data_IF_114211672425
#
_entry.id   IF_114211672425
#
_cell.length_a   1.000
_cell.length_b   1.000
_cell.length_c   1.000
_cell.angle_alpha   90.00
_cell.angle_beta   90.00
_cell.angle_gamma   90.00
#
_symmetry.space_group_name_H-M   'P 1'
#
loop_
_entity.id
_entity.type
_entity.pdbx_description
1 polymer ?
#
# COMPACT_ATOMS: atom_id res chain seq x y z
N UNK A 1 -32.69 -8.93 -9.28
CA UNK A 1 -31.87 -9.60 -8.34
C UNK A 1 -30.91 -10.45 -9.03
N UNK A 2 -31.33 -11.68 -9.90
CA UNK A 2 -30.83 -12.50 -10.99
C UNK A 2 -29.97 -12.50 -11.67
N UNK A 3 -30.43 -11.33 -12.39
CA UNK A 3 -29.84 -10.69 -14.08
C UNK A 3 -28.33 -10.07 -13.77
N UNK A 4 -28.28 -9.75 -12.01
CA UNK A 4 -27.33 -8.62 -11.67
C UNK A 4 -26.27 -9.46 -10.86
N UNK A 5 -26.52 -11.00 -10.68
CA UNK A 5 -26.00 -11.57 -10.10
C UNK A 5 -25.49 -12.88 -10.12
N UNK A 6 -23.95 -13.20 -10.26
CA UNK A 6 -23.49 -14.49 -11.26
C UNK A 6 -23.55 -16.03 -10.17
N UNK A 7 -24.63 -15.77 -9.45
CA UNK A 7 -24.92 -17.03 -8.40
C UNK A 7 -24.44 -17.37 -7.59
N UNK A 8 -24.61 -19.02 -6.99
CA UNK A 8 -23.39 -19.55 -6.17
C UNK A 8 -23.30 -21.00 -6.73
N UNK A 9 -21.29 -21.18 -6.99
CA UNK A 9 -21.78 -22.63 -7.17
C UNK A 9 -20.84 -22.78 -5.65
N UNK A 10 -21.89 -24.45 -5.67
CA UNK A 10 -21.93 -25.65 -4.56
C UNK A 10 -21.01 -26.40 -4.93
N UNK A 11 -19.93 -26.99 -3.95
CA UNK A 11 -19.16 -28.53 -4.36
C UNK A 11 -19.70 -29.48 -2.86
N UNK A 12 -20.41 -30.42 -3.68
CA UNK A 12 -20.60 -31.40 -2.69
C UNK A 12 -20.39 -32.73 -3.14
N UNK A 13 -20.05 -33.33 -2.04
CA UNK A 13 -19.36 -35.01 -2.07
C UNK A 13 -20.68 -35.70 -2.49
N UNK A 14 -22.01 -35.38 -2.42
CA UNK A 14 -22.76 -36.52 -3.25
C UNK A 14 -24.27 -35.36 -2.96
N UNK A 15 -25.07 -35.95 -4.02
CA UNK A 15 -26.14 -35.15 -4.75
C UNK A 15 -27.02 -36.28 -5.38
N UNK A 16 -28.37 -35.76 -3.88
CA UNK A 16 -29.18 -36.82 -4.83
C UNK A 16 -30.77 -35.94 -5.16
N UNK A 17 -31.34 -36.23 -6.59
CA UNK A 17 -32.31 -35.58 -7.07
C UNK A 17 -33.14 -35.93 -6.82
N UNK A 18 -34.89 -35.87 -5.91
CA UNK A 18 -36.05 -36.22 -6.40
C UNK A 18 -36.60 -35.47 -7.01
N UNK A 19 -38.13 -35.85 -7.15
CA UNK A 19 -38.72 -34.71 -8.12
C UNK A 19 -38.75 -33.48 -8.13
N UNK A 20 -39.07 -32.98 -7.00
CA UNK A 20 -39.18 -31.27 -6.25
C UNK A 20 -37.99 -31.57 -4.75
N UNK A 21 -37.20 -31.89 -4.94
CA UNK A 21 -36.00 -31.54 -3.75
C UNK A 21 -34.43 -32.56 -4.40
N UNK A 22 -33.78 -31.82 -4.03
CA UNK A 22 -32.59 -31.64 -3.90
C UNK A 22 -32.01 -31.88 -2.63
N UNK A 23 -30.77 -33.33 -2.34
CA UNK A 23 -30.00 -33.38 -1.14
C UNK A 23 -28.48 -33.34 -1.55
N UNK A 24 -27.99 -32.65 -0.59
CA UNK A 24 -26.45 -32.20 -1.21
C UNK A 24 -25.64 -32.58 0.39
N UNK A 25 -25.23 -33.27 0.22
CA UNK A 25 -23.93 -34.29 1.58
C UNK A 25 -22.58 -33.18 1.05
N UNK A 26 -22.16 -32.78 2.50
CA UNK A 26 -21.06 -32.40 2.41
C UNK A 26 -20.75 -31.14 1.63
N UNK A 27 -21.39 -30.01 1.96
CA UNK A 27 -21.50 -28.82 1.10
C UNK A 27 -20.45 -27.73 1.20
N UNK A 28 -19.73 -27.18 0.38
CA UNK A 28 -18.62 -26.43 0.18
C UNK A 28 -19.24 -25.15 -0.97
N UNK A 29 -19.00 -23.65 -0.58
CA UNK A 29 -19.35 -23.02 -1.37
C UNK A 29 -18.23 -22.35 -1.90
N UNK A 30 -17.93 -22.97 -3.24
CA UNK A 30 -16.59 -22.51 -3.98
C UNK A 30 -16.89 -21.12 -4.94
N UNK A 31 -18.02 -20.95 -5.35
CA UNK A 31 -18.26 -19.13 -5.73
C UNK A 31 -19.36 -18.21 -5.19
N UNK A 32 -19.39 -17.38 -5.08
CA UNK A 32 -20.51 -16.47 -4.51
C UNK A 32 -20.28 -16.52 -3.30
N UNK A 33 -19.76 -16.28 -2.72
CA UNK A 33 -19.24 -16.03 -0.78
C UNK A 33 -20.21 -14.58 -0.74
N UNK A 34 -20.03 -13.61 -1.41
CA UNK A 34 -20.66 -12.75 -1.67
C UNK A 34 -21.88 -12.15 -1.20
N UNK A 35 -22.58 -13.22 -2.36
CA UNK A 35 -23.94 -13.48 -2.07
C UNK A 35 -24.70 -14.26 -1.22
N UNK A 36 -23.75 -15.50 -0.87
CA UNK A 36 -24.32 -15.66 0.51
C UNK A 36 -24.15 -15.17 1.53
N UNK A 37 -23.34 -14.43 1.55
CA UNK A 37 -23.69 -13.54 3.07
C UNK A 37 -23.85 -11.84 3.26
N UNK A 38 -24.69 -11.82 1.69
CA UNK A 38 -25.31 -10.75 1.60
C UNK A 38 -26.92 -10.89 1.68
N UNK A 39 -27.49 -12.11 1.13
CA UNK A 39 -28.17 -12.93 1.80
C UNK A 39 -28.47 -13.57 3.41
N UNK A 40 -27.54 -13.68 3.71
CA UNK A 40 -27.61 -14.40 5.18
C UNK A 40 -27.48 -13.04 6.41
N UNK A 41 -27.08 -11.80 6.22
CA UNK A 41 -27.56 -11.05 6.66
C UNK A 41 -28.70 -9.68 6.52
N UNK A 42 -28.99 -10.10 6.00
CA UNK A 42 -31.00 -9.87 5.82
C UNK A 42 -31.37 -10.09 6.83
N UNK A 43 -32.01 -9.12 7.94
CA UNK A 43 -32.75 -9.56 8.98
C UNK A 43 -34.34 -9.49 8.81
N UNK A 44 -34.80 -9.20 8.02
CA UNK A 44 -36.18 -8.91 7.44
C UNK A 44 -36.06 -10.37 6.58
N UNK A 45 -36.48 -11.67 6.77
CA UNK A 45 -36.97 -12.75 5.86
C UNK A 45 -37.95 -12.72 4.85
N UNK A 46 -38.68 -12.00 5.27
CA UNK A 46 -39.94 -11.38 4.27
C UNK A 46 -39.20 -10.72 3.18
N UNK A 47 -38.03 -10.08 2.91
CA UNK A 47 -37.64 -9.21 1.46
C UNK A 47 -36.92 -10.40 0.85
N UNK A 48 -36.51 -11.40 1.83
CA UNK A 48 -36.22 -12.78 0.48
C UNK A 48 -37.38 -13.40 -0.05
N UNK A 49 -38.49 -13.02 0.08
CA UNK A 49 -39.69 -13.86 -0.71
C UNK A 49 -39.52 -13.24 -2.32
N UNK A 50 -39.46 -14.66 -2.87
CA UNK A 50 -39.39 -14.32 -4.45
C UNK A 50 -37.95 -14.29 -4.85
N UNK A 51 -36.85 -14.29 -4.41
CA UNK A 51 -35.64 -14.27 -4.61
C UNK A 51 -34.82 -15.42 -5.02
N UNK A 52 -34.62 -15.40 -6.18
CA UNK A 52 -34.26 -16.43 -7.04
C UNK A 52 -32.34 -16.35 -7.15
N UNK A 53 -31.92 -17.29 -6.62
CA UNK A 53 -30.04 -17.57 -7.56
C UNK A 53 -29.84 -18.41 -8.25
N UNK A 54 -29.15 -18.15 -9.00
CA UNK A 54 -28.70 -19.21 -9.73
C UNK A 54 -27.78 -20.22 -8.82
N UNK A 55 -28.05 -21.30 -8.96
CA UNK A 55 -27.13 -22.40 -8.73
C UNK A 55 -26.59 -23.41 -8.67
N UNK A 56 -24.85 -23.35 -9.24
CA UNK A 56 -24.26 -24.86 -9.50
C UNK A 56 -23.49 -25.48 -8.75
N UNK A 57 -24.26 -26.71 -8.87
CA UNK A 57 -24.30 -27.94 -7.87
C UNK A 57 -23.07 -28.61 -8.28
N UNK A 58 -21.80 -28.83 -8.12
CA UNK A 58 -21.10 -30.01 -8.81
C UNK A 58 -20.38 -30.81 -7.27
N UNK A 59 -21.12 -32.61 -7.90
CA UNK A 59 -20.58 -33.46 -7.15
C UNK A 59 -18.98 -33.63 -7.48
N UNK A 60 -18.11 -34.28 -6.53
CA UNK A 60 -16.67 -34.30 -6.98
C UNK A 60 -16.07 -35.16 -5.37
N UNK A 61 -15.58 -36.06 -5.39
CA UNK A 61 -15.06 -36.65 -4.35
C UNK A 61 -13.31 -37.03 -4.57
N UNK A 62 -12.65 -36.70 -5.94
CA UNK A 62 -11.77 -36.90 -6.36
C UNK A 62 -11.20 -35.70 -5.69
N UNK A 63 -10.03 -35.55 -5.07
CA UNK A 63 -9.30 -34.50 -4.31
C UNK A 63 -8.71 -33.88 -4.90
N UNK A 64 -8.04 -34.56 -6.32
CA UNK A 64 -7.00 -33.28 -7.10
C UNK A 64 -7.93 -32.62 -8.65
N UNK A 65 -9.28 -33.26 -8.59
CA UNK A 65 -10.10 -32.75 -9.55
C UNK A 65 -10.73 -31.78 -8.44
N UNK A 66 -10.73 -31.93 -7.05
CA UNK A 66 -11.52 -30.47 -6.37
C UNK A 66 -11.05 -29.51 -6.22
N UNK A 67 -9.28 -29.60 -6.05
CA UNK A 67 -8.23 -28.70 -6.40
C UNK A 67 -8.84 -27.54 -7.49
N UNK A 68 -8.50 -28.90 -8.36
CA UNK A 68 -8.51 -28.18 -10.04
C UNK A 68 -9.90 -27.37 -10.29
N UNK A 69 -10.84 -28.09 -9.58
CA UNK A 69 -12.36 -27.24 -9.55
C UNK A 69 -12.35 -26.16 -9.08
N UNK A 70 -11.89 -26.25 -8.02
CA UNK A 70 -12.03 -24.73 -6.76
C UNK A 70 -10.86 -23.45 -7.11
N UNK A 71 -10.17 -23.87 -8.03
CA UNK A 71 -8.99 -23.46 -8.69
C UNK A 71 -9.47 -22.51 -9.46
N UNK A 72 -10.39 -23.36 -10.78
CA UNK A 72 -10.45 -22.79 -12.10
C UNK A 72 -12.29 -21.78 -11.34
N UNK A 73 -12.80 -22.33 -11.09
CA UNK A 73 -14.27 -21.49 -9.99
C UNK A 73 -13.75 -20.30 -9.75
N UNK A 74 -12.49 -20.13 -8.78
CA UNK A 74 -12.24 -18.91 -8.64
C UNK A 74 -11.32 -18.09 -9.71
N UNK A 75 -10.71 -18.68 -10.65
CA UNK A 75 -10.00 -17.99 -11.52
C UNK A 75 -11.21 -17.20 -12.74
N UNK A 76 -12.62 -18.05 -12.93
CA UNK A 76 -13.57 -16.90 -13.44
C UNK A 76 -13.75 -16.25 -12.92
N UNK A 77 -13.46 -15.26 -11.55
CA UNK A 77 -14.03 -14.30 -10.69
C UNK A 77 -12.18 -13.70 -10.96
N UNK A 78 -12.27 -12.67 -12.35
CA UNK A 78 -10.69 -12.29 -12.75
C UNK A 78 -9.32 -12.91 -11.39
N UNK A 79 -8.67 -13.48 -11.95
CA UNK A 79 -6.97 -13.68 -11.56
C UNK A 79 -7.08 -12.41 -11.63
N UNK A 80 -7.25 -11.52 -10.85
CA UNK A 80 -6.59 -10.20 -10.91
C UNK A 80 -5.18 -10.40 -10.92
N UNK A 81 -4.40 -9.30 -12.07
CA UNK A 81 -2.94 -9.55 -11.77
C UNK A 81 -2.22 -9.79 -10.59
N UNK A 82 -3.22 -9.07 -9.53
CA UNK A 82 -2.68 -9.01 -7.96
C UNK A 82 -2.70 -10.70 -7.67
N UNK A 83 -3.85 -11.38 -7.44
CA UNK A 83 -3.59 -12.65 -7.04
C UNK A 83 -2.50 -13.36 -7.86
N UNK A 84 -1.92 -13.15 -8.82
CA UNK A 84 -0.76 -13.90 -9.34
C UNK A 84 0.64 -13.14 -8.52
N UNK A 85 0.42 -12.20 -8.68
CA UNK A 85 1.77 -11.13 -8.07
C UNK A 85 1.88 -11.81 -6.50
N UNK A 86 0.77 -11.34 -5.50
CA UNK A 86 0.58 -11.70 -4.37
C UNK A 86 0.95 -13.24 -3.90
N UNK A 87 1.01 -13.90 -4.86
CA UNK A 87 1.64 -15.25 -4.00
C UNK A 87 3.00 -15.66 -5.03
N UNK A 88 3.55 -14.62 -5.58
CA UNK A 88 5.01 -15.25 -6.14
C UNK A 88 6.00 -15.35 -5.45
N UNK A 89 6.95 -16.53 -5.52
CA UNK A 89 7.91 -16.35 -4.46
C UNK A 89 8.53 -15.40 -3.56
N UNK A 90 8.81 -14.17 -4.69
CA UNK A 90 9.31 -12.95 -3.76
C UNK A 90 8.14 -12.45 -3.19
N UNK A 91 7.61 -12.33 -2.86
CA UNK A 91 6.29 -12.19 -1.72
C UNK A 91 6.37 -12.65 -0.71
N UNK A 92 6.53 -14.31 -0.71
CA UNK A 92 6.83 -14.56 0.58
C UNK A 92 8.15 -14.40 0.86
N UNK A 93 9.46 -14.06 0.23
CA UNK A 93 10.56 -14.06 0.28
C UNK A 93 10.46 -12.38 1.56
N UNK A 94 9.65 -11.61 1.20
CA UNK A 94 9.80 -10.61 1.97
C UNK A 94 8.81 -10.77 3.31
N UNK A 95 7.64 -11.94 3.38
CA UNK A 95 6.84 -12.00 4.56
C UNK A 95 8.22 -12.45 5.56
N UNK A 96 9.07 -13.29 5.04
CA UNK A 96 9.83 -13.75 5.99
C UNK A 96 10.49 -12.79 6.64
N UNK A 97 11.26 -12.01 5.66
CA UNK A 97 12.41 -10.73 6.07
C UNK A 97 10.92 -9.99 6.90
N UNK A 98 9.80 -9.56 6.81
CA UNK A 98 9.27 -8.73 8.09
C UNK A 98 9.00 -10.24 8.96
N UNK A 99 9.03 -11.06 8.46
CA UNK A 99 9.00 -11.79 10.08
C UNK A 99 10.14 -11.65 11.11
N UNK A 100 11.14 -11.36 10.56
CA UNK A 100 12.36 -11.40 11.31
C UNK A 100 12.93 -10.06 11.94
N UNK A 101 12.18 -9.08 11.34
CA UNK A 101 11.86 -7.68 11.80
C UNK A 101 10.57 -7.61 12.89
N UNK A 102 10.32 -8.69 13.25
CA UNK A 102 9.14 -8.92 14.26
C UNK A 102 7.56 -8.12 13.76
N UNK A 103 7.81 -8.00 12.17
CA UNK A 103 6.09 -7.94 11.58
C UNK A 103 5.41 -8.44 11.28
N UNK A 104 4.20 -8.83 10.99
CA UNK A 104 3.78 -9.76 10.06
C UNK A 104 3.50 -9.12 8.68
N UNK A 105 3.04 -9.64 7.48
CA UNK A 105 3.05 -9.15 6.05
C UNK A 105 2.15 -9.95 5.81
N UNK A 106 0.87 -9.14 5.14
CA UNK A 106 -0.37 -10.03 4.80
C UNK A 106 -0.33 -9.79 3.24
N UNK A 107 -0.76 -11.02 2.58
CA UNK A 107 -1.02 -10.74 0.97
C UNK A 107 -2.51 -10.89 0.49
N UNK A 108 -3.28 -10.80 1.43
CA UNK A 108 -4.65 -10.66 1.47
C UNK A 108 -4.98 -9.25 0.70
N UNK A 109 -6.27 -9.10 0.03
CA UNK A 109 -6.45 -8.17 -0.26
C UNK A 109 -7.87 -7.28 0.84
N UNK A 110 -8.12 -6.05 1.02
CA UNK A 110 -8.81 -5.46 1.81
C UNK A 110 -8.37 -5.66 3.36
N UNK A 111 -7.44 -6.29 3.73
CA UNK A 111 -6.60 -6.05 4.86
C UNK A 111 -6.54 -4.95 6.00
N UNK A 112 -7.27 -4.77 7.08
CA UNK A 112 -6.58 -3.72 7.73
C UNK A 112 -5.23 -3.16 8.22
N UNK A 113 -4.48 -2.62 8.52
CA UNK A 113 -3.22 -2.51 9.14
C UNK A 113 -3.10 -2.78 10.52
N UNK A 114 -2.44 -2.92 11.52
CA UNK A 114 -2.20 -3.04 12.75
C UNK A 114 -0.98 -2.03 12.87
N UNK A 115 -0.51 -1.90 13.84
CA UNK A 115 0.88 -1.20 14.18
C UNK A 115 2.07 -2.43 14.04
N UNK A 116 1.96 -3.72 13.88
CA UNK A 116 3.01 -4.91 13.50
C UNK A 116 2.20 -5.73 12.23
N UNK A 117 1.69 -5.18 11.38
CA UNK A 117 0.70 -6.19 10.18
C UNK A 117 0.61 -5.37 9.46
N UNK A 118 1.54 -5.33 8.18
CA UNK A 118 1.36 -4.75 6.83
C UNK A 118 0.67 -5.61 5.97
N UNK A 119 -0.80 -4.89 4.90
CA UNK A 119 -0.63 -5.27 4.07
C UNK A 119 -0.03 -5.01 2.98
N UNK A 120 0.16 -5.96 1.94
CA UNK A 120 0.72 -5.82 0.55
C UNK A 120 -0.05 -4.43 -0.28
N UNK A 121 -0.61 -3.92 0.17
CA UNK A 121 -1.83 -3.07 -0.54
C UNK A 121 -1.42 -1.71 0.03
N UNK A 122 -0.78 -1.29 0.79
CA UNK A 122 -0.32 -0.64 1.75
C UNK A 122 0.40 0.13 1.76
N UNK A 123 1.77 -0.94 1.28
CA UNK A 123 2.83 -0.56 1.13
C UNK A 123 3.63 -0.44 -0.47
N UNK A 124 2.31 -0.98 -1.10
CA UNK A 124 2.60 -0.77 -3.16
C UNK A 124 2.89 0.97 -3.28
N UNK A 125 1.58 1.37 -3.45
CA UNK A 125 1.78 3.75 -3.80
C UNK A 125 3.20 4.17 -3.27
N UNK A 126 3.34 4.08 -1.20
CA UNK A 126 4.68 4.53 -1.07
C UNK A 126 5.90 3.70 -2.00
N UNK A 127 5.78 2.41 -2.01
CA UNK A 127 7.01 2.19 -2.47
C UNK A 127 7.77 2.59 -3.99
N UNK A 128 6.29 2.39 -4.98
CA UNK A 128 6.60 2.64 -6.09
C UNK A 128 6.76 4.34 -5.99
N UNK A 129 6.30 4.83 -5.61
CA UNK A 129 6.43 6.59 -5.37
C UNK A 129 7.97 6.21 -4.99
N UNK A 130 8.09 5.76 -3.66
CA UNK A 130 9.84 6.18 -3.01
C UNK A 130 10.49 5.74 -4.37
N UNK A 131 10.38 5.06 -5.48
CA UNK A 131 11.27 5.15 -6.80
C UNK A 131 11.00 5.78 -7.50
N UNK A 132 10.36 6.70 -7.35
CA UNK A 132 10.33 7.78 -8.20
C UNK A 132 9.04 7.81 -9.19
N UNK A 133 8.08 6.61 -9.56
CA UNK A 133 6.71 6.56 -10.43
C UNK A 133 5.90 7.38 -8.89
N UNK A 134 5.87 8.30 -9.10
CA UNK A 134 4.90 9.07 -8.15
C UNK A 134 3.55 9.04 -9.05
N UNK A 135 3.61 9.04 -10.37
CA UNK A 135 2.35 9.41 -11.07
C UNK A 135 1.50 7.58 -11.12
N UNK A 136 2.38 6.46 -11.12
CA UNK A 136 1.96 5.15 -11.22
C UNK A 136 1.14 5.36 -9.90
N UNK A 137 2.20 5.62 -8.75
CA UNK A 137 1.27 5.60 -6.86
C UNK A 137 0.12 6.40 -7.18
N UNK A 138 -0.30 7.62 -7.81
CA UNK A 138 -1.62 8.23 -7.68
C UNK A 138 -2.38 7.95 -8.66
N UNK A 139 -1.73 6.68 -9.55
CA UNK A 139 -3.54 6.11 -10.17
C UNK A 139 -4.02 4.96 -9.14
N UNK A 140 -3.85 4.92 -8.34
CA UNK A 140 -4.13 4.17 -6.94
C UNK A 140 -3.66 2.52 -6.71
N UNK A 141 -3.82 1.96 -5.93
CA UNK A 141 -3.11 0.59 -5.59
C UNK A 141 -3.64 -0.27 -6.79
N UNK A 142 -5.18 -0.51 -7.17
CA UNK A 142 -5.13 -1.51 -8.12
C UNK A 142 -4.06 -1.19 -9.57
N UNK A 143 -3.47 0.05 -10.04
CA UNK A 143 -2.81 0.12 -11.01
C UNK A 143 -1.48 -0.51 -10.64
N UNK A 144 -0.64 -0.45 -9.36
CA UNK A 144 0.37 -1.11 -9.58
C UNK A 144 0.67 -2.70 -9.26
N UNK A 145 -0.70 -3.34 -9.42
CA UNK A 145 -1.03 -4.53 -9.02
C UNK A 145 -1.47 -5.28 -10.81
N UNK A 146 -2.02 -4.23 -11.89
CA UNK A 146 -2.76 -4.26 -12.89
C UNK A 146 -2.20 -4.14 -13.79
N UNK A 147 -0.81 -3.75 -13.71
CA UNK A 147 0.46 -4.07 -15.01
C UNK A 147 1.56 -4.11 -14.31
N UNK A 148 2.34 -5.63 -15.30
CA UNK A 148 3.59 -5.95 -14.58
C UNK A 148 4.73 -4.46 -14.45
N UNK A 149 4.88 -3.81 -15.24
CA UNK A 149 5.76 -2.87 -15.20
C UNK A 149 5.76 -1.90 -13.89
N UNK A 150 4.84 -1.53 -13.17
CA UNK A 150 4.08 -1.14 -12.66
C UNK A 150 4.40 -2.05 -10.95
N UNK A 151 4.03 -3.12 -10.89
CA UNK A 151 4.43 -4.02 -9.64
C UNK A 151 6.04 -4.36 -9.70
N UNK A 152 6.82 -4.91 -10.95
CA UNK A 152 8.35 -5.00 -11.24
C UNK A 152 8.73 -3.89 -10.53
N UNK A 153 8.44 -2.41 -11.15
CA UNK A 153 9.12 -1.03 -10.33
C UNK A 153 8.62 -1.14 -8.74
N UNK A 154 7.76 -1.84 -8.22
CA UNK A 154 7.37 -1.78 -6.88
C UNK A 154 8.65 -2.56 -6.42
N UNK A 155 8.40 -4.33 -6.64
CA UNK A 155 8.58 -4.90 -5.96
C UNK A 155 10.30 -6.26 -6.22
N UNK A 156 10.34 -5.73 -7.49
CA UNK A 156 11.58 -6.33 -8.44
C UNK A 156 12.62 -6.30 -7.34
N UNK A 157 13.38 -7.28 -6.52
CA UNK A 157 14.52 -7.26 -5.61
C UNK A 157 14.12 -6.68 -4.64
N UNK A 158 12.96 -5.83 -4.47
CA UNK A 158 12.46 -5.01 -2.72
C UNK A 158 12.61 -6.15 -1.95
N UNK A 159 13.43 -5.10 -0.51
CA UNK A 159 13.76 -5.99 0.78
C UNK A 159 12.41 -5.64 1.86
N UNK A 160 12.21 -6.21 2.98
CA UNK A 160 11.17 -5.55 3.95
C UNK A 160 11.68 -4.43 4.48
N UNK A 161 12.80 -4.36 4.82
CA UNK A 161 13.39 -2.85 5.18
C UNK A 161 13.11 -1.64 4.29
N UNK A 162 13.28 -1.93 3.33
CA UNK A 162 13.09 -0.51 1.61
C UNK A 162 11.66 -0.27 1.71
N UNK A 163 10.65 -1.47 2.20
CA UNK A 163 9.29 -1.70 2.09
C UNK A 163 9.00 -0.83 3.06
N UNK A 164 9.60 -1.34 4.23
CA UNK A 164 9.03 -0.57 5.82
C UNK A 164 9.50 0.82 5.61
N UNK A 165 10.58 1.33 5.14
CA UNK A 165 11.24 2.77 4.74
C UNK A 165 10.21 3.57 4.04
N UNK A 166 9.74 2.97 2.85
CA UNK A 166 8.71 4.24 2.20
C UNK A 166 7.64 4.07 2.73
N UNK A 167 7.03 2.72 3.44
CA UNK A 167 5.63 3.16 4.50
C UNK A 167 5.61 3.49 5.37
N UNK A 168 6.87 4.21 6.26
CA UNK A 168 7.42 4.93 7.10
C UNK A 168 7.15 6.22 6.78
N UNK A 169 7.58 7.14 5.87
CA UNK A 169 8.23 7.64 4.92
C UNK A 169 6.36 8.41 5.01
N UNK A 170 5.47 7.76 4.15
CA UNK A 170 4.00 8.33 3.80
C UNK A 170 3.39 8.11 4.97
N UNK A 171 3.74 7.28 5.99
CA UNK A 171 2.89 7.34 8.04
C UNK A 171 3.28 8.96 8.46
N UNK A 172 5.05 9.46 7.86
CA UNK A 172 5.41 10.45 8.42
C UNK A 172 4.67 11.91 7.64
N UNK A 173 3.91 11.97 6.51
CA UNK A 173 3.60 12.82 5.66
C UNK A 173 2.11 12.57 6.46
N UNK A 174 1.80 11.84 6.53
CA UNK A 174 0.30 11.96 7.15
C UNK A 174 0.31 12.66 8.81
N UNK A 175 1.30 12.29 9.24
CA UNK A 175 1.68 12.97 10.72
C UNK A 175 1.71 13.83 10.78
N UNK A 176 2.55 14.68 9.91
CA UNK A 176 3.13 16.27 9.72
C UNK A 176 1.61 16.76 8.93
N UNK A 177 1.07 16.53 8.02
CA UNK A 177 -0.33 16.97 7.88
C UNK A 177 -1.52 17.27 9.04
N UNK A 178 -1.28 15.76 10.01
CA UNK A 178 -2.37 15.89 11.14
C UNK A 178 -2.05 17.18 12.05
N UNK A 179 -0.55 16.83 12.43
CA UNK A 179 -0.22 17.93 12.93
C UNK A 179 -0.17 19.87 12.93
N UNK A 180 0.11 19.92 11.33
CA UNK A 180 -0.47 21.11 11.13
C UNK A 180 -1.50 21.26 11.22
N UNK A 181 -2.64 20.42 11.14
CA UNK A 181 -3.89 20.67 10.62
C UNK A 181 -4.93 20.51 12.27
N UNK A 182 -4.02 20.35 13.51
CA UNK A 182 -4.52 20.21 14.71
C UNK A 182 -3.91 21.88 15.59
N UNK A 183 -2.87 22.00 14.86
CA UNK A 183 -2.02 23.38 15.49
C UNK A 183 -3.25 24.29 15.95
N UNK A 184 -3.62 24.93 17.28
CA UNK A 184 -4.80 25.85 17.20
C UNK A 184 -4.14 27.25 17.06
N UNK A 185 -2.80 27.96 16.89
CA UNK A 185 -2.48 29.02 15.99
C UNK A 185 -1.63 28.75 14.55
N UNK A 186 -2.44 28.76 13.62
CA UNK A 186 -1.85 28.63 12.50
C UNK A 186 -1.58 30.40 12.06
N UNK A 187 0.23 29.80 11.67
CA UNK A 187 0.54 30.73 10.67
C UNK A 187 0.72 30.47 9.61
N UNK A 188 0.67 31.79 8.20
CA UNK A 188 0.77 31.79 7.17
C UNK A 188 1.37 29.98 6.20
N UNK A 189 2.52 29.85 6.70
CA UNK A 189 2.67 28.71 6.38
C UNK A 189 2.68 27.38 6.85
N UNK A 190 2.02 27.28 8.26
CA UNK A 190 1.03 26.41 8.43
C UNK A 190 -0.19 26.06 7.29
N UNK A 191 -0.78 27.48 6.98
CA UNK A 191 -2.04 27.31 6.27
C UNK A 191 -1.14 26.77 4.82
N UNK A 192 -0.27 27.49 4.13
CA UNK A 192 0.58 26.90 2.98
C UNK A 192 0.69 25.64 2.77
N UNK A 193 1.47 25.02 3.87
CA UNK A 193 1.83 23.76 3.46
C UNK A 193 0.40 22.46 3.68
N UNK A 194 -0.20 23.37 4.85
CA UNK A 194 -1.57 22.16 4.92
C UNK A 194 -2.66 22.32 3.16
N UNK A 195 -2.44 23.64 2.74
CA UNK A 195 -2.97 23.67 1.44
C UNK A 195 -2.58 22.60 0.38
N UNK A 196 -1.39 22.22 0.51
CA UNK A 196 -0.54 21.70 -0.29
C UNK A 196 -0.53 20.24 0.04
N UNK A 197 -0.36 19.31 0.97
CA UNK A 197 -0.78 18.43 2.18
C UNK A 197 -2.20 18.22 1.98
N UNK A 198 -2.94 18.76 1.45
CA UNK A 198 -4.56 18.66 1.05
C UNK A 198 -4.76 18.39 -0.55
N UNK A 199 -3.65 18.32 -1.34
CA UNK A 199 -3.79 17.70 -3.03
C UNK A 199 -3.71 16.51 -2.50
N UNK A 200 -4.54 15.68 -3.46
CA UNK A 200 -4.34 14.37 -3.32
C UNK A 200 -3.04 13.57 -3.87
N UNK A 201 -2.34 14.13 -4.78
CA UNK A 201 -0.97 13.94 -5.61
C UNK A 201 0.04 14.66 -4.87
N UNK A 202 -0.17 15.16 -3.33
CA UNK A 202 1.25 15.84 -2.84
C UNK A 202 1.88 14.68 -1.95
N UNK A 203 1.38 13.55 -1.25
CA UNK A 203 1.60 12.81 -0.51
C UNK A 203 2.41 11.61 -1.70
N UNK A 204 2.09 11.22 -2.67
CA UNK A 204 3.03 10.40 -3.04
C UNK A 204 4.44 11.08 -4.31
N UNK A 205 3.96 12.26 -4.59
CA UNK A 205 5.35 13.42 -4.84
C UNK A 205 5.90 13.76 -3.94
N UNK A 206 6.31 14.12 -2.72
CA UNK A 206 7.02 13.98 -1.78
C UNK A 206 7.40 12.54 -0.99
N UNK A 207 7.06 11.48 -1.16
CA UNK A 207 7.89 10.39 -1.65
C UNK A 207 8.64 10.27 -2.41
N UNK A 208 8.57 10.40 -3.68
CA UNK A 208 9.33 10.52 -4.69
C UNK A 208 10.54 11.66 -4.61
N UNK A 209 10.47 12.78 -4.27
CA UNK A 209 10.92 13.61 -3.49
C UNK A 209 12.32 13.19 -2.82
N UNK A 210 11.76 12.58 -1.79
CA UNK A 210 12.77 12.20 -0.63
C UNK A 210 13.29 10.94 -1.18
N UNK A 211 12.66 10.25 -2.22
CA UNK A 211 13.97 8.98 -2.42
C UNK A 211 14.92 9.86 -3.99
N UNK A 212 14.67 10.95 -4.17
CA UNK A 212 15.86 11.34 -5.30
C UNK A 212 16.82 12.15 -4.68
N UNK A 213 16.23 12.62 -3.24
CA UNK A 213 17.12 13.28 -2.42
C UNK A 213 18.07 12.70 -1.30
N UNK A 214 17.65 11.17 -1.16
CA UNK A 214 18.08 10.54 0.01
C UNK A 214 19.69 10.56 0.52
N UNK A 215 19.91 10.29 -0.75
CA UNK A 215 21.81 10.60 -0.51
C UNK A 215 22.17 12.19 0.32
N UNK A 216 21.52 13.50 -0.40
CA UNK A 216 21.79 14.11 0.61
C UNK A 216 21.02 14.66 1.36
N UNK A 217 20.02 13.83 1.83
CA UNK A 217 19.28 14.09 3.06
C UNK A 217 20.15 13.15 4.42
N UNK A 218 21.43 11.84 4.08
CA UNK A 218 22.03 11.40 4.76
C UNK A 218 23.69 12.00 4.79
N UNK A 219 24.02 12.34 3.84
CA UNK A 219 25.64 12.93 3.33
C UNK A 219 26.63 11.34 3.51
N UNK A 220 25.20 10.40 2.78
CA UNK A 220 25.54 9.11 2.68
C UNK A 220 25.52 8.74 1.14
N UNK A 221 26.68 7.70 0.54
CA UNK A 221 25.76 6.78 -0.28
C UNK A 221 25.27 6.07 -0.59
N UNK A 222 23.65 6.05 -0.64
CA UNK A 222 22.72 4.78 -0.30
C UNK A 222 22.14 4.41 -1.66
N UNK A 223 21.86 3.37 -1.74
CA UNK A 223 21.16 2.56 -2.83
C UNK A 223 19.82 2.56 -2.45
N UNK A 224 19.49 3.60 -3.63
CA UNK A 224 17.53 4.47 -3.30
C UNK A 224 16.97 2.87 -3.17
N UNK A 225 17.48 1.91 -3.49
CA UNK A 225 16.54 0.20 -3.87
C UNK A 225 16.72 -0.50 -2.30
N UNK A 226 17.88 -0.38 -1.98
CA UNK A 226 17.73 -1.12 -0.42
C UNK A 226 18.46 -0.24 0.98
N UNK A 227 17.26 0.91 1.07
CA UNK A 227 17.65 1.81 1.87
C UNK A 227 17.12 0.32 3.02
N UNK A 228 18.14 0.56 4.13
CA UNK A 228 17.78 -0.05 5.79
C UNK A 228 17.97 0.98 6.64
N UNK A 229 17.31 0.45 8.04
CA UNK A 229 17.23 1.47 9.48
C UNK A 229 18.49 0.40 9.89
N UNK A 230 19.46 0.79 10.54
CA UNK A 230 20.06 0.23 11.67
C UNK A 230 19.81 -0.24 13.09
N UNK A 231 19.54 -1.53 13.07
CA UNK A 231 18.84 -1.63 14.30
C UNK A 231 19.51 -2.27 15.20
N UNK A 232 20.76 -1.56 14.91
CA UNK A 232 21.78 -1.75 16.31
C UNK A 232 22.12 -0.42 17.20
N UNK A 233 21.03 0.69 16.32
CA UNK A 233 21.08 1.81 17.60
C UNK A 233 20.02 1.31 19.07
N UNK A 234 19.67 2.64 19.90
CA UNK A 234 19.01 2.86 21.01
C UNK A 234 17.81 2.54 20.40
N UNK A 235 17.49 2.65 19.01
CA UNK A 235 15.99 2.30 18.31
C UNK A 235 16.27 1.18 17.91
N UNK A 236 16.63 0.60 18.28
CA UNK A 236 16.92 -0.95 17.73
C UNK A 236 16.12 -1.45 18.81
N UNK A 237 16.18 -1.56 20.16
CA UNK A 237 15.77 -2.60 20.77
C UNK A 237 14.32 -2.84 21.14
N UNK A 238 13.87 -1.37 20.73
CA UNK A 238 11.97 -1.30 21.23
C UNK A 238 11.28 -0.86 19.92
N UNK A 239 12.14 -1.08 18.48
CA UNK A 239 11.78 -0.14 17.54
C UNK A 239 9.91 -0.82 17.32
N UNK A 240 9.40 0.32 17.72
CA UNK A 240 7.70 0.25 17.39
C UNK A 240 7.73 1.23 15.89
N UNK A 241 6.76 0.60 15.37
CA UNK A 241 6.52 1.36 13.78
C UNK A 241 6.04 2.89 14.11
N UNK A 242 6.22 3.43 15.01
CA UNK A 242 5.71 4.95 15.45
C UNK A 242 7.41 5.42 15.63
N UNK A 243 8.25 4.69 16.25
CA UNK A 243 9.76 5.38 15.94
C UNK A 243 10.63 6.06 15.07
N UNK A 244 9.84 4.86 13.84
CA UNK A 244 10.35 4.83 12.97
C UNK A 244 9.71 6.11 11.98
N UNK A 245 8.22 6.13 12.07
CA UNK A 245 7.60 7.33 11.74
C UNK A 245 8.02 8.30 12.41
N UNK A 246 8.57 8.62 13.58
CA UNK A 246 8.97 9.94 14.16
C UNK A 246 10.22 9.95 14.01
N UNK A 247 11.21 8.92 13.46
CA UNK A 247 12.25 9.59 12.95
C UNK A 247 12.39 10.28 11.56
N UNK A 248 10.82 10.28 10.57
CA UNK A 248 10.86 10.78 9.50
C UNK A 248 10.00 11.82 9.84
N UNK A 249 9.54 12.17 10.53
CA UNK A 249 8.28 13.04 10.25
C UNK A 249 9.01 14.49 10.98
N UNK A 250 10.14 15.01 11.85
CA UNK A 250 10.62 16.41 11.42
C UNK A 250 11.89 16.41 10.45
N UNK A 251 12.13 15.31 9.44
CA UNK A 251 12.81 15.66 8.33
C UNK A 251 11.72 15.98 6.80
N UNK A 252 10.18 15.13 7.53
CA UNK A 252 9.44 15.79 6.15
C UNK A 252 8.86 17.11 6.60
N UNK A 253 9.08 17.81 7.39
CA UNK A 253 8.64 19.02 8.55
C UNK A 253 9.93 20.04 7.65
N UNK A 254 11.06 19.78 7.58
CA UNK A 254 11.93 20.38 7.42
C UNK A 254 12.09 20.35 5.98
N UNK A 255 12.25 19.78 5.00
CA UNK A 255 12.01 19.80 3.39
C UNK A 255 10.67 20.38 2.64
N UNK A 256 9.54 20.03 3.12
CA UNK A 256 8.31 20.58 3.00
C UNK A 256 7.73 22.09 2.39
N UNK A 257 8.55 22.73 3.43
CA UNK A 257 8.89 24.66 2.91
C UNK A 257 9.43 24.66 1.42
N UNK A 258 10.69 23.51 1.28
CA UNK A 258 11.38 24.11 0.17
C UNK A 258 10.57 23.75 -1.09
N UNK A 259 9.81 22.04 -0.80
CA UNK A 259 9.02 21.55 -2.00
C UNK A 259 8.22 22.45 -2.46
N UNK A 260 7.43 22.97 -1.26
CA UNK A 260 6.24 24.02 -2.04
C UNK A 260 6.44 25.22 -2.48
N UNK A 261 7.95 25.54 -2.22
CA UNK A 261 8.61 26.71 -3.03
C UNK A 261 8.74 26.98 -4.26
N UNK A 262 9.12 25.34 -4.38
CA UNK A 262 9.89 25.28 -5.84
C UNK A 262 8.38 24.55 -6.99
N UNK A 263 7.87 23.22 -6.08
CA UNK A 263 6.68 22.85 -6.93
C UNK A 263 5.32 23.85 -7.02
N UNK A 264 5.37 24.98 -5.96
CA UNK A 264 4.09 25.81 -6.00
C UNK A 264 3.39 25.23 -5.37
N UNK A 265 1.90 26.23 -4.80
CA UNK A 265 0.67 25.49 -4.16
C UNK A 265 -0.12 24.82 -4.58
N UNK A 266 -0.20 24.91 -5.63
CA UNK A 266 -1.07 24.52 -6.89
C UNK A 266 -0.16 23.22 -7.34
N UNK A 267 0.08 21.79 -6.48
CA UNK A 267 0.78 20.88 -7.22
C UNK A 267 0.46 20.51 -8.68
N UNK A 268 -1.40 20.72 -8.66
CA UNK A 268 -1.93 19.98 -9.76
C UNK A 268 -1.65 20.77 -11.64
N UNK A 269 -1.40 21.81 -11.19
CA UNK A 269 -1.32 21.96 -12.24
C UNK A 269 0.10 22.15 -12.71
N UNK A 270 1.47 22.32 -11.72
CA UNK A 270 2.52 22.46 -11.24
C UNK A 270 2.99 21.02 -12.75
N UNK A 271 2.17 19.53 -12.09
CA UNK A 271 2.55 18.53 -12.71
C UNK A 271 2.10 18.49 -13.85
N UNK A 272 0.99 19.07 -14.46
CA UNK A 272 1.04 18.93 -15.77
C UNK A 272 1.20 19.82 -16.35
N UNK A 273 2.35 21.39 -16.37
CA UNK A 273 2.63 22.11 -16.92
C UNK A 273 4.22 21.87 -17.04
N UNK A 274 4.87 21.46 -15.86
CA UNK A 274 6.20 21.23 -16.03
C UNK A 274 6.41 20.36 -16.94
N UNK A 275 7.71 19.91 -17.16
CA UNK A 275 8.65 18.79 -18.33
C UNK A 275 9.77 18.38 -16.63
N UNK A 276 9.46 17.19 -16.73
CA UNK A 276 10.21 16.42 -15.78
C UNK A 276 10.19 17.36 -14.68
N UNK A 277 8.79 17.21 -13.27
CA UNK A 277 8.57 18.24 -12.38
C UNK A 277 8.97 17.59 -11.11
N UNK A 278 9.20 16.06 -11.27
CA UNK A 278 9.99 15.18 -9.80
C UNK A 278 11.91 15.61 -9.94
N UNK A 279 11.97 16.48 -10.50
CA UNK A 279 13.59 16.19 -11.23
C UNK A 279 14.11 17.54 -10.84
N UNK A 280 13.41 18.39 -11.64
CA UNK A 280 13.32 19.80 -11.12
C UNK A 280 12.90 20.32 -9.41
N UNK A 281 12.20 19.57 -8.89
CA UNK A 281 11.94 20.54 -7.70
C UNK A 281 13.32 19.51 -6.88
N UNK A 282 13.25 18.30 -7.21
CA UNK A 282 14.49 17.51 -6.09
C UNK A 282 15.76 17.98 -6.26
N UNK A 283 16.29 18.47 -7.19
CA UNK A 283 17.42 19.25 -7.40
C UNK A 283 17.32 20.73 -7.09
N UNK A 284 16.67 21.40 -7.13
CA UNK A 284 16.54 22.39 -6.31
C UNK A 284 16.28 22.42 -4.61
N UNK A 285 15.66 21.24 -3.92
CA UNK A 285 15.52 21.30 -3.06
C UNK A 285 16.85 20.59 -2.34
N UNK A 286 17.83 19.83 -3.00
CA UNK A 286 19.38 19.51 -2.70
C UNK A 286 19.94 20.64 -2.85
N UNK A 287 19.97 21.52 -3.63
CA UNK A 287 20.72 23.16 -4.08
C UNK A 287 20.40 23.33 -2.47
N UNK A 288 19.31 23.64 -2.23
CA UNK A 288 19.12 24.61 -0.99
C UNK A 288 19.42 23.94 0.47
N UNK A 289 19.35 22.38 0.12
CA UNK A 289 19.92 21.69 1.45
C UNK A 289 21.08 21.42 1.69
N UNK A 290 22.15 21.42 0.61
CA UNK A 290 23.44 21.75 0.90
C UNK A 290 23.87 22.80 1.26
N UNK A 291 23.59 24.19 0.42
CA UNK A 291 23.71 25.55 0.75
C UNK A 291 23.37 25.90 2.64
N UNK A 292 21.85 25.08 2.99
CA UNK A 292 21.86 25.09 4.22
C UNK A 292 23.06 24.45 5.08
N UNK A 293 23.43 23.06 4.76
CA UNK A 293 24.17 22.65 5.38
C UNK A 293 25.38 23.07 5.95
N UNK A 294 25.84 23.71 4.77
CA UNK A 294 27.83 24.55 4.96
C UNK A 294 27.45 25.80 6.31
N UNK A 295 26.15 26.21 6.23
CA UNK A 295 26.31 27.00 7.24
C UNK A 295 26.02 26.60 9.04
N UNK A 296 24.77 25.69 9.00
CA UNK A 296 24.85 24.74 10.14
C UNK A 296 23.97 23.14 9.76
N UNK A 297 24.55 22.49 10.78
CA UNK A 297 24.02 21.17 10.75
C UNK A 297 22.42 20.99 10.95
N UNK A 298 21.70 20.56 10.33
CA UNK A 298 20.39 20.11 10.56
C UNK A 298 19.78 19.37 11.04
N UNK A 299 19.76 19.56 12.31
CA UNK A 299 19.67 18.30 13.46
C UNK A 299 18.60 17.04 12.75
N UNK A 300 17.42 17.09 12.19
CA UNK A 300 16.34 16.25 11.77
C UNK A 300 17.43 15.08 10.59
N UNK A 301 18.26 16.06 9.88
CA UNK A 301 18.90 15.32 9.04
C UNK A 301 20.03 14.52 9.23
N UNK A 302 20.98 15.09 10.48
CA UNK A 302 21.87 14.11 11.33
C UNK A 302 21.07 13.24 11.88
N UNK A 303 20.02 13.08 12.69
CA UNK A 303 19.50 11.81 13.26
C UNK A 303 19.57 10.61 12.67
N UNK A 304 18.54 11.64 10.91
CA UNK A 304 18.07 10.51 9.71
C UNK A 304 19.48 9.78 9.61
N UNK A 305 20.60 10.60 9.22
CA UNK A 305 21.46 9.88 8.79
C UNK A 305 22.24 8.46 9.63
N UNK A 306 22.26 9.05 10.82
CA UNK A 306 23.13 8.06 12.30
C UNK A 306 22.05 6.63 12.05
N UNK A 307 21.03 6.97 11.70
CA UNK A 307 19.49 5.34 11.41
C UNK A 307 19.77 4.90 10.50
N UNK A 308 20.14 5.39 9.08
CA UNK A 308 19.87 4.62 7.89
C UNK A 308 21.26 4.45 7.51
N UNK A 309 21.20 3.35 6.63
CA UNK A 309 22.26 2.39 6.12
C UNK A 309 21.83 1.64 4.36
#
# INVERSE_FOLDING_TARGET
>A
FFVFNNGVSILTTKFKKNKNEGILEGISIINGAQTTGSIGSVQDIQKLDGLKVLCKVIECNDADKVKKIVQFNNTQNHITTWDHYSNSPEQKQVGEEFSTLGYSYSLKRGFENTSSLFGIESVAQPLVALHGDYASANRGKNYVFDTKTAYDNAFHESKAQHILCAYTISKAIEKVKAQIKNKENKIKSDEDNLLFLQNLKSRFFLIAIVGEILEELTDKPLNKKFVKYKYNTSLAANNSLDDLINLWTPVIAAILPFVIRFAGQDLTTYLSETENPLHTVATEVKNTLSSLKAFQPIEPLRVLAENLE
#
